data_IF_103125441566
#
_entry.id   IF_103125441566
#
_cell.length_a   1.000
_cell.length_b   1.000
_cell.length_c   1.000
_cell.angle_alpha   90.00
_cell.angle_beta   90.00
_cell.angle_gamma   90.00
#
_symmetry.space_group_name_H-M   'P 1'
#
loop_
_entity.id
_entity.type
_entity.pdbx_description
1 polymer ?
#
# COMPACT_ATOMS: atom_id res chain seq x y z
N UNK A 1 -5.48 -6.59 -6.93
CA UNK A 1 -5.99 -7.17 -8.19
C UNK A 1 -4.74 -8.29 -9.33
N UNK A 2 -3.85 -7.77 -9.71
CA UNK A 2 -3.13 -9.08 -10.84
C UNK A 2 -2.99 -10.64 -9.53
N UNK A 3 -2.52 -10.20 -8.43
CA UNK A 3 -2.10 -11.83 -8.37
C UNK A 3 -3.20 -12.12 -7.51
N UNK A 4 -4.62 -11.45 -7.41
CA UNK A 4 -5.63 -12.61 -7.10
C UNK A 4 -5.95 -13.25 -8.63
N UNK A 5 -5.90 -12.69 -9.47
CA UNK A 5 -6.54 -13.40 -10.94
C UNK A 5 -5.36 -14.16 -11.50
N UNK A 6 -3.98 -13.83 -10.93
CA UNK A 6 -3.04 -15.14 -11.28
C UNK A 6 -3.47 -16.18 -10.18
N UNK A 7 -3.98 -16.12 -9.21
CA UNK A 7 -4.08 -16.89 -8.09
C UNK A 7 -5.05 -17.83 -8.57
N UNK A 8 -6.36 -16.98 -8.95
CA UNK A 8 -7.39 -17.69 -9.53
C UNK A 8 -7.18 -18.55 -10.77
N UNK A 9 -6.32 -18.30 -11.72
CA UNK A 9 -5.65 -18.94 -12.83
C UNK A 9 -5.71 -20.07 -12.31
N UNK A 10 -4.62 -20.18 -11.53
CA UNK A 10 -3.70 -21.23 -10.79
C UNK A 10 -4.20 -22.23 -10.60
N UNK A 11 -5.50 -21.99 -9.77
CA UNK A 11 -6.16 -22.61 -8.99
C UNK A 11 -7.36 -23.43 -9.77
N UNK A 12 -8.00 -22.56 -11.16
CA UNK A 12 -8.67 -23.82 -12.11
C UNK A 12 -7.83 -23.99 -13.24
N UNK A 13 -6.51 -23.78 -13.35
CA UNK A 13 -5.89 -24.93 -13.87
C UNK A 13 -5.58 -26.52 -13.36
N UNK A 14 -5.10 -26.13 -11.64
CA UNK A 14 -5.05 -27.13 -10.86
C UNK A 14 -6.59 -27.82 -10.84
N UNK A 15 -7.08 -28.05 -11.89
CA UNK A 15 -8.63 -28.51 -11.80
C UNK A 15 -9.76 -27.62 -10.78
N UNK A 16 -9.35 -26.94 -10.44
CA UNK A 16 -10.44 -25.84 -9.94
C UNK A 16 -10.80 -25.69 -8.48
N UNK A 17 -10.32 -26.61 -7.51
CA UNK A 17 -10.48 -27.02 -6.19
C UNK A 17 -8.92 -26.01 -5.77
N UNK A 18 -9.57 -25.18 -4.19
CA UNK A 18 -8.60 -24.57 -3.80
C UNK A 18 -7.99 -25.17 -2.61
N UNK A 19 -6.50 -24.91 -2.67
CA UNK A 19 -5.44 -25.80 -1.85
C UNK A 19 -6.17 -25.06 -0.33
N UNK A 20 -6.33 -26.60 0.58
CA UNK A 20 -7.22 -26.73 1.82
C UNK A 20 -5.24 -26.64 2.63
N UNK A 21 -4.41 -27.31 2.27
CA UNK A 21 -2.74 -27.16 2.82
C UNK A 21 -1.97 -26.18 3.30
N UNK A 22 -1.41 -25.75 4.23
CA UNK A 22 -0.65 -24.20 3.98
C UNK A 22 0.15 -24.60 3.04
N UNK A 23 1.10 -25.33 2.32
CA UNK A 23 1.91 -25.97 1.29
C UNK A 23 1.13 -25.06 0.04
N UNK A 24 0.41 -25.68 -0.08
CA UNK A 24 -0.33 -25.39 -1.48
C UNK A 24 -1.20 -24.25 -1.41
N UNK A 25 -1.85 -23.60 -0.16
CA UNK A 25 -2.24 -22.02 0.50
C UNK A 25 -1.27 -21.36 0.01
N UNK A 26 0.26 -21.59 0.60
CA UNK A 26 1.60 -20.50 0.35
C UNK A 26 1.86 -20.26 -1.65
N UNK A 27 1.83 -21.43 -2.00
CA UNK A 27 2.07 -22.10 -3.16
C UNK A 27 1.62 -20.56 -4.26
N UNK A 28 -0.01 -20.24 -4.13
CA UNK A 28 -0.53 -19.15 -4.77
C UNK A 28 0.11 -17.97 -4.69
N UNK A 29 0.01 -17.31 -5.37
CA UNK A 29 0.50 -16.01 -6.42
C UNK A 29 0.10 -14.77 -5.27
N UNK A 30 0.86 -13.89 -4.59
CA UNK A 30 0.95 -12.81 -3.60
C UNK A 30 0.29 -13.44 -2.34
N UNK A 31 0.42 -14.77 -1.93
CA UNK A 31 -0.06 -15.08 -0.82
C UNK A 31 1.74 -15.62 0.00
N UNK A 32 1.42 -14.55 0.94
CA UNK A 32 2.53 -14.87 2.17
C UNK A 32 2.85 -15.72 3.12
N UNK A 33 3.13 -15.96 4.43
CA UNK A 33 3.37 -16.82 5.50
C UNK A 33 1.58 -16.31 6.13
N UNK A 34 1.61 -15.13 6.61
CA UNK A 34 0.69 -14.65 7.12
C UNK A 34 -0.38 -14.78 6.33
N UNK A 35 -0.55 -14.76 5.00
CA UNK A 35 -1.79 -14.82 4.47
C UNK A 35 -2.22 -16.40 4.38
N UNK A 36 -1.22 -17.15 4.30
CA UNK A 36 -1.30 -18.51 4.44
C UNK A 36 -2.02 -18.92 5.58
N UNK A 37 -1.24 -18.85 6.78
CA UNK A 37 -1.65 -19.30 8.15
C UNK A 37 -3.06 -18.70 8.31
N UNK A 38 -3.74 -17.37 8.00
CA UNK A 38 -4.62 -16.83 7.66
C UNK A 38 -5.79 -17.91 6.89
N UNK A 39 -5.39 -18.15 6.07
CA UNK A 39 -6.30 -18.58 5.30
C UNK A 39 -6.55 -20.41 5.76
N UNK A 40 -5.44 -21.06 6.32
CA UNK A 40 -5.35 -22.40 6.84
C UNK A 40 -5.87 -22.00 7.90
N UNK A 41 -6.25 -20.95 9.08
CA UNK A 41 -6.76 -21.02 10.50
C UNK A 41 -7.94 -20.26 10.25
N UNK A 42 -8.23 -19.80 9.85
CA UNK A 42 -9.70 -19.08 9.32
C UNK A 42 -10.77 -20.05 8.98
N UNK A 43 -10.49 -20.47 7.36
CA UNK A 43 -11.30 -20.93 6.49
C UNK A 43 -11.00 -22.73 6.59
N UNK A 44 -10.48 -23.73 7.33
CA UNK A 44 -9.58 -24.72 7.30
C UNK A 44 -9.40 -25.65 9.19
N UNK A 45 -9.78 -24.39 9.45
CA UNK A 45 -9.25 -24.51 11.67
C UNK A 45 -8.14 -25.39 11.64
N UNK A 46 -7.10 -25.31 10.92
CA UNK A 46 -5.87 -25.76 11.10
C UNK A 46 -5.56 -24.94 12.23
N UNK A 47 -4.20 -25.50 13.28
CA UNK A 47 -3.44 -25.22 13.93
C UNK A 47 -2.33 -24.00 13.21
N UNK A 48 -2.69 -23.03 12.55
CA UNK A 48 -1.79 -22.44 12.22
C UNK A 48 -1.42 -20.72 12.65
N UNK A 49 -0.63 -20.77 13.52
CA UNK A 49 -0.22 -19.30 13.69
C UNK A 49 -0.47 -17.79 13.08
N UNK A 50 -1.11 -17.04 13.02
CA UNK A 50 -1.16 -15.85 12.09
C UNK A 50 -0.31 -14.67 13.09
N UNK A 51 0.85 -14.58 12.21
CA UNK A 51 1.75 -13.49 13.00
C UNK A 51 2.07 -11.88 11.84
N UNK A 52 1.17 -11.52 12.40
CA UNK A 52 0.86 -9.61 11.43
C UNK A 52 1.29 -8.86 12.83
N UNK A 53 1.54 -7.57 12.25
CA UNK A 53 2.04 -6.82 12.96
C UNK A 53 1.40 -6.42 14.52
N UNK A 54 0.30 -6.41 14.62
CA UNK A 54 -0.44 -6.51 16.13
C UNK A 54 0.22 -7.41 17.18
N UNK A 55 0.14 -8.80 16.20
CA UNK A 55 0.94 -10.06 16.80
C UNK A 55 1.95 -9.76 17.47
N UNK A 56 3.03 -9.22 16.40
CA UNK A 56 4.51 -9.15 16.81
C UNK A 56 4.29 -8.20 18.14
N UNK A 57 3.97 -7.54 18.17
CA UNK A 57 3.94 -6.38 19.32
C UNK A 57 3.21 -6.87 20.36
N UNK A 58 1.76 -7.44 20.39
CA UNK A 58 1.37 -8.00 22.01
C UNK A 58 2.55 -9.05 22.43
N UNK A 59 3.56 -10.54 21.45
CA UNK A 59 4.10 -11.36 22.07
C UNK A 59 5.30 -10.52 22.53
N UNK A 60 5.88 -9.35 21.61
CA UNK A 60 7.37 -8.59 21.88
C UNK A 60 7.04 -8.06 23.76
N UNK A 61 5.87 -7.69 23.59
CA UNK A 61 5.50 -6.84 24.52
C UNK A 61 5.20 -7.81 26.01
N UNK A 62 4.47 -8.49 26.17
CA UNK A 62 4.13 -9.69 26.88
C UNK A 62 5.14 -10.45 27.36
N UNK A 63 5.91 -11.00 26.11
CA UNK A 63 6.98 -11.92 26.48
C UNK A 63 8.64 -10.79 26.84
N UNK A 64 8.39 -9.58 26.87
CA UNK A 64 9.40 -8.80 26.58
C UNK A 64 10.73 -9.39 25.58
N UNK A 65 10.03 -9.96 24.00
CA UNK A 65 11.42 -10.23 23.45
C UNK A 65 11.87 -9.20 22.12
N UNK A 66 12.95 -8.98 22.57
CA UNK A 66 13.70 -7.75 21.77
C UNK A 66 14.78 -7.67 20.68
N UNK A 67 14.23 -9.09 20.28
CA UNK A 67 14.80 -9.38 18.73
C UNK A 67 13.65 -8.63 17.88
N UNK A 68 14.46 -8.09 16.82
CA UNK A 68 14.22 -6.96 15.79
C UNK A 68 13.10 -8.10 15.17
N UNK A 69 11.39 -7.51 14.48
CA UNK A 69 10.64 -8.05 13.94
C UNK A 69 10.91 -8.24 12.46
N UNK A 70 11.68 -7.20 12.20
CA UNK A 70 11.94 -7.15 10.36
C UNK A 70 13.27 -8.00 9.92
N UNK A 71 13.97 -8.88 11.37
CA UNK A 71 15.12 -9.72 10.98
C UNK A 71 14.86 -10.99 10.64
N UNK A 72 15.65 -11.92 9.80
CA UNK A 72 15.55 -13.18 9.49
C UNK A 72 14.58 -13.96 10.77
N UNK A 73 15.77 -13.71 11.69
CA UNK A 73 16.01 -14.43 13.27
C UNK A 73 14.55 -13.97 14.21
N UNK A 74 14.47 -12.73 14.34
CA UNK A 74 13.00 -12.49 14.55
C UNK A 74 11.80 -12.78 13.96
N UNK A 75 11.28 -13.12 12.75
CA UNK A 75 10.74 -13.74 11.89
C UNK A 75 10.25 -15.32 12.42
N UNK A 76 11.46 -15.81 12.95
CA UNK A 76 11.47 -17.49 13.26
C UNK A 76 11.51 -17.52 14.49
N UNK A 77 11.91 -16.99 15.20
CA UNK A 77 11.58 -16.75 16.91
C UNK A 77 9.97 -16.17 16.91
N UNK A 78 9.34 -15.79 16.46
CA UNK A 78 7.80 -15.03 16.33
C UNK A 78 7.59 -15.87 15.92
N UNK A 79 7.47 -16.44 14.96
CA UNK A 79 6.40 -17.94 14.44
C UNK A 79 6.63 -18.64 15.21
N UNK A 80 7.54 -19.28 15.89
CA UNK A 80 7.66 -20.49 17.08
C UNK A 80 7.15 -19.82 18.36
N UNK A 81 7.41 -19.00 18.80
CA UNK A 81 6.68 -18.31 20.12
C UNK A 81 4.77 -18.46 19.63
N UNK A 82 4.61 -17.76 18.50
CA UNK A 82 3.12 -17.72 18.56
C UNK A 82 2.52 -18.87 18.09
N UNK A 83 3.13 -19.95 17.64
CA UNK A 83 2.89 -21.37 17.04
C UNK A 83 2.29 -22.18 18.77
N UNK A 84 3.78 -21.73 20.04
CA UNK A 84 3.80 -22.41 21.04
C UNK A 84 2.70 -21.72 22.02
N UNK A 85 1.96 -20.81 22.07
CA UNK A 85 0.67 -20.20 22.41
C UNK A 85 -0.16 -19.94 21.91
N UNK A 86 -0.41 -20.78 21.08
CA UNK A 86 -1.93 -20.59 19.81
C UNK A 86 -2.43 -22.18 20.39
N UNK A 87 -4.08 -21.79 20.45
CA UNK A 87 -5.32 -22.40 20.86
C UNK A 87 -5.35 -23.58 19.37
N UNK A 88 -4.31 -24.39 19.59
CA UNK A 88 -4.80 -25.34 18.37
C UNK A 88 -6.26 -26.00 18.15
N UNK A 89 -6.89 -26.19 19.33
CA UNK A 89 -8.38 -26.60 19.30
C UNK A 89 -9.50 -25.25 18.59
N UNK A 90 -8.94 -24.35 18.49
CA UNK A 90 -9.69 -22.79 18.52
C UNK A 90 -9.13 -22.25 17.54
N UNK A 91 -8.08 -22.53 16.64
CA UNK A 91 -7.05 -21.54 16.37
C UNK A 91 -7.24 -20.25 15.48
N UNK A 92 -8.63 -20.34 14.65
CA UNK A 92 -9.09 -18.96 14.24
C UNK A 92 -9.59 -18.16 15.16
N UNK A 93 -10.63 -19.00 16.15
CA UNK A 93 -11.09 -17.74 17.41
C UNK A 93 -9.60 -17.14 17.92
N UNK A 94 -8.48 -17.79 18.43
CA UNK A 94 -7.17 -17.41 19.13
C UNK A 94 -6.66 -16.20 18.26
N UNK A 95 -6.99 -16.71 17.01
CA UNK A 95 -5.87 -15.54 15.98
C UNK A 95 -6.72 -14.40 15.90
N UNK A 96 -7.86 -14.93 15.49
CA UNK A 96 -8.55 -13.32 15.58
C UNK A 96 -8.62 -12.63 16.83
N UNK A 97 -8.61 -13.15 17.97
CA UNK A 97 -9.10 -12.87 19.73
C UNK A 97 -7.38 -11.82 19.97
N UNK A 98 -6.22 -12.07 19.25
CA UNK A 98 -4.57 -11.70 19.13
C UNK A 98 -4.76 -10.09 18.67
N UNK A 99 -5.08 -10.74 17.16
CA UNK A 99 -5.20 -9.61 16.41
C UNK A 99 -6.08 -8.46 16.72
N UNK A 100 -7.26 -8.65 17.13
CA UNK A 100 -8.03 -7.62 17.69
C UNK A 100 -7.50 -7.13 19.01
N UNK A 101 -6.90 -7.60 20.15
CA UNK A 101 -6.63 -7.48 21.31
C UNK A 101 -5.49 -6.70 20.71
N UNK A 102 -4.50 -7.10 20.22
CA UNK A 102 -3.64 -5.75 19.09
C UNK A 102 -3.71 -4.66 18.93
N UNK A 103 -4.88 -4.61 17.96
CA UNK A 103 -5.23 -3.44 17.84
C UNK A 103 -6.67 -2.30 18.46
N UNK A 104 -7.36 -2.75 19.16
CA UNK A 104 -7.71 -2.00 20.07
C UNK A 104 -7.28 -1.54 21.65
N UNK A 105 -6.33 -2.69 22.11
CA UNK A 105 -6.29 -2.86 23.21
C UNK A 105 -4.89 -2.63 23.59
N UNK A 106 -3.66 -3.74 22.99
CA UNK A 106 -2.22 -3.22 23.17
C UNK A 106 -1.84 -2.63 21.77
N UNK A 107 -2.23 -1.30 21.53
CA UNK A 107 -2.10 -0.19 20.30
C UNK A 107 -0.66 0.20 20.50
N UNK A 108 -0.22 0.76 19.13
CA UNK A 108 1.17 1.34 19.10
C UNK A 108 1.38 2.24 20.22
N UNK A 109 0.62 3.76 19.92
CA UNK A 109 1.14 4.13 20.67
C UNK A 109 0.58 4.88 21.60
N UNK A 110 -0.74 4.26 22.13
CA UNK A 110 -1.57 4.33 23.36
C UNK A 110 -2.24 3.31 23.57
N UNK A 111 -1.10 2.33 23.74
CA UNK A 111 -2.01 1.15 24.50
C UNK A 111 -2.71 1.09 26.30
N UNK A 112 -3.61 0.54 26.42
CA UNK A 112 -4.42 0.66 27.48
C UNK A 112 -4.34 -0.43 28.66
N UNK A 113 -2.74 0.00 29.62
CA UNK A 113 -2.12 -0.82 30.21
C UNK A 113 -2.86 -0.88 31.82
N UNK A 114 -3.38 -0.05 31.82
CA UNK A 114 -4.40 -0.08 33.31
C UNK A 114 -4.97 -0.93 33.27
N UNK A 115 -6.00 -1.34 31.97
CA UNK A 115 -6.98 -2.18 32.13
C UNK A 115 -6.79 -3.15 31.11
N UNK A 116 -5.25 -3.75 31.31
CA UNK A 116 -5.22 -4.43 30.57
C UNK A 116 -5.09 -6.10 31.24
N UNK A 117 -5.86 -6.98 30.66
CA UNK A 117 -6.35 -8.55 31.75
C UNK A 117 -4.70 -9.30 31.80
N UNK A 118 -3.82 -8.61 31.23
CA UNK A 118 -2.52 -9.53 30.48
C UNK A 118 -1.44 -8.49 31.77
N UNK A 119 -1.79 -7.40 32.24
CA UNK A 119 -0.83 -6.73 33.08
C UNK A 119 -0.29 -7.50 33.86
N UNK A 120 -0.80 -8.17 34.33
CA UNK A 120 -0.21 -9.22 35.65
C UNK A 120 1.50 -9.76 35.16
N UNK A 121 1.21 -10.23 33.70
CA UNK A 121 2.10 -11.02 33.32
C UNK A 121 2.89 -10.34 32.21
N UNK A 122 2.46 -9.11 32.10
CA UNK A 122 3.73 -8.53 30.92
C UNK A 122 4.84 -7.72 31.19
N UNK A 123 6.11 -8.60 30.58
CA UNK A 123 7.16 -7.88 30.75
C UNK A 123 7.40 -6.49 30.41
N UNK A 124 6.98 -6.62 29.34
CA UNK A 124 7.55 -5.24 28.63
C UNK A 124 6.94 -3.81 29.99
N UNK A 125 5.39 -4.07 30.55
CA UNK A 125 4.80 -3.03 31.48
C UNK A 125 5.79 -2.96 33.09
N UNK A 126 5.95 -4.49 33.97
CA UNK A 126 6.84 -4.17 34.87
C UNK A 126 8.48 -3.48 34.58
N UNK A 127 8.71 -3.36 33.21
CA UNK A 127 10.17 -3.04 32.77
C UNK A 127 10.20 -1.79 32.08
N UNK A 128 9.05 -0.86 32.15
CA UNK A 128 9.03 0.08 31.70
C UNK A 128 8.96 0.52 30.23
N UNK A 129 9.11 -0.78 28.97
CA UNK A 129 9.78 -0.86 28.22
C UNK A 129 8.26 -1.11 26.99
N UNK A 130 7.24 -0.51 27.22
CA UNK A 130 6.12 -0.70 26.46
C UNK A 130 6.03 0.20 25.37
N UNK A 131 6.67 1.45 25.16
CA UNK A 131 7.07 2.35 23.63
C UNK A 131 8.09 1.86 23.43
N UNK A 132 9.05 1.25 23.59
CA UNK A 132 10.25 0.46 22.80
C UNK A 132 10.36 -1.13 22.05
N UNK A 133 8.91 -1.36 22.61
CA UNK A 133 8.62 -2.70 22.22
C UNK A 133 7.40 -3.05 20.90
N UNK A 134 7.46 -3.32 19.51
CA UNK A 134 8.78 -4.34 19.30
C UNK A 134 9.88 -3.37 18.79
N UNK A 135 10.76 -3.85 18.69
CA UNK A 135 12.06 -3.55 18.23
C UNK A 135 12.00 -3.57 16.63
N UNK A 136 12.27 -2.99 15.78
CA UNK A 136 12.86 -3.14 14.55
C UNK A 136 13.95 -2.16 14.46
N UNK A 137 15.03 -3.42 13.45
CA UNK A 137 16.31 -2.73 13.22
C UNK A 137 16.71 -1.93 12.18
N UNK A 138 15.48 -1.88 11.23
CA UNK A 138 15.71 -1.16 9.88
C UNK A 138 14.64 0.22 9.93
N UNK A 139 15.23 1.55 9.81
CA UNK A 139 14.30 2.76 8.99
C UNK A 139 13.70 2.53 8.10
N UNK A 140 12.79 1.75 7.48
CA UNK A 140 12.38 2.06 6.02
C UNK A 140 12.56 3.86 5.25
N UNK A 141 13.93 3.47 4.39
CA UNK A 141 14.73 4.86 3.77
C UNK A 141 13.40 4.76 2.78
N UNK A 142 12.78 6.07 2.74
CA UNK A 142 12.10 6.79 1.81
C UNK A 142 12.39 7.60 0.72
N UNK A 143 12.09 6.82 -0.27
CA UNK A 143 12.64 7.79 -1.22
C UNK A 143 11.44 9.09 -2.02
N UNK A 144 12.17 10.26 -1.83
CA UNK A 144 11.28 11.17 -2.20
C UNK A 144 10.96 11.34 -3.81
N UNK A 145 9.76 11.21 -4.03
CA UNK A 145 9.95 12.01 -5.53
C UNK A 145 9.21 13.18 -6.32
N UNK A 146 9.44 14.43 -6.65
CA UNK A 146 8.80 14.97 -7.31
C UNK A 146 8.02 14.43 -8.36
N UNK A 147 6.55 14.80 -8.70
CA UNK A 147 5.31 14.42 -9.22
C UNK A 147 5.11 15.64 -10.02
N UNK A 148 5.25 16.00 -11.30
CA UNK A 148 3.64 17.47 -11.61
C UNK A 148 3.21 16.58 -12.38
N UNK A 149 1.58 16.43 -12.19
CA UNK A 149 0.86 15.91 -12.96
C UNK A 149 0.34 16.88 -13.78
N UNK A 150 -0.07 16.68 -14.98
CA UNK A 150 -1.02 17.79 -15.92
C UNK A 150 -1.86 17.33 -16.53
N UNK A 151 -2.70 17.87 -16.03
CA UNK A 151 -4.59 17.73 -17.02
C UNK A 151 -4.43 18.30 -18.68
N UNK A 152 -4.14 17.48 -19.36
CA UNK A 152 -3.84 18.41 -21.03
C UNK A 152 -5.47 18.13 -21.61
N UNK A 153 -6.04 19.59 -21.78
CA UNK A 153 -7.31 19.42 -22.28
C UNK A 153 -7.58 20.02 -23.61
N UNK A 154 -8.07 19.30 -24.46
CA UNK A 154 -8.66 19.81 -26.10
C UNK A 154 -10.68 19.88 -26.25
N UNK A 155 -10.66 20.84 -25.77
CA UNK A 155 -12.10 20.77 -25.93
C UNK A 155 -12.88 19.63 -24.45
N UNK A 156 -13.57 18.69 -25.19
CA UNK A 156 -13.82 18.04 -24.13
C UNK A 156 -12.87 16.56 -24.39
N UNK A 157 -12.04 16.77 -24.51
CA UNK A 157 -10.90 15.15 -24.40
C UNK A 157 -9.69 15.74 -23.46
N UNK A 158 -9.37 14.61 -22.57
CA UNK A 158 -8.32 14.47 -22.11
C UNK A 158 -7.33 13.32 -22.54
N UNK A 159 -6.11 13.40 -22.10
CA UNK A 159 -4.91 13.07 -22.67
C UNK A 159 -4.57 12.16 -21.75
N UNK A 160 -4.36 11.32 -21.30
CA UNK A 160 -4.07 9.69 -20.53
C UNK A 160 -3.35 8.52 -20.62
N UNK A 161 -2.55 8.17 -20.19
CA UNK A 161 -1.63 7.10 -20.24
C UNK A 161 -1.59 5.77 -19.57
N UNK A 162 -1.27 4.58 -19.94
CA UNK A 162 -1.73 3.62 -19.03
C UNK A 162 0.10 3.59 -18.34
N UNK A 163 0.18 3.69 -16.91
CA UNK A 163 1.30 3.53 -16.75
C UNK A 163 2.18 2.46 -16.96
N UNK A 164 3.67 1.90 -17.01
CA UNK A 164 4.66 0.92 -17.99
C UNK A 164 4.27 -0.32 -16.22
N UNK A 165 4.31 -1.38 -16.54
CA UNK A 165 5.41 -2.21 -15.49
C UNK A 165 6.65 -1.69 -14.97
N UNK A 166 7.00 -2.12 -13.72
CA UNK A 166 8.10 -1.78 -13.22
C UNK A 166 8.08 -0.97 -12.20
N UNK A 167 7.13 0.11 -12.45
CA UNK A 167 6.60 1.49 -11.11
C UNK A 167 5.18 1.32 -10.39
N UNK A 168 5.18 2.59 -9.38
CA UNK A 168 4.18 1.99 -8.78
C UNK A 168 2.70 2.39 -9.64
N UNK A 169 2.04 1.58 -8.95
CA UNK A 169 0.70 1.97 -9.96
C UNK A 169 0.61 1.43 -11.57
N UNK A 170 1.52 0.42 -11.94
CA UNK A 170 1.61 0.15 -13.24
C UNK A 170 -0.08 -0.84 -13.50
N UNK A 171 -0.40 -0.38 -14.68
CA UNK A 171 -1.00 -0.58 -15.45
C UNK A 171 -2.64 -0.23 -15.08
N UNK A 172 -2.71 1.06 -14.20
CA UNK A 172 -3.62 2.39 -13.74
C UNK A 172 -3.48 3.33 -15.01
N UNK A 173 -4.34 3.63 -15.46
CA UNK A 173 -4.06 5.42 -15.80
C UNK A 173 -3.70 6.48 -15.18
N UNK A 174 -3.21 6.99 -15.97
CA UNK A 174 -2.86 8.91 -15.58
C UNK A 174 -2.75 10.17 -16.62
N UNK A 175 -2.70 11.27 -16.29
CA UNK A 175 -2.49 12.46 -16.59
C UNK A 175 -0.99 12.28 -17.10
N UNK A 176 -1.27 13.63 -18.15
CA UNK A 176 0.61 13.65 -18.48
C UNK A 176 1.31 14.19 -17.30
N UNK A 177 2.45 13.21 -16.88
CA UNK A 177 3.36 13.10 -15.87
C UNK A 177 4.48 13.41 -16.29
N UNK A 178 5.36 14.43 -15.73
CA UNK A 178 6.88 14.93 -15.73
C UNK A 178 7.06 14.73 -14.15
N UNK A 179 8.15 14.33 -14.25
CA UNK A 179 9.46 14.23 -13.29
C UNK A 179 10.87 14.76 -12.94
N UNK A 180 10.99 15.46 -11.76
CA UNK A 180 11.98 16.17 -11.34
C UNK A 180 12.29 15.98 -10.58
N UNK A 181 14.02 15.57 -10.72
CA UNK A 181 14.62 15.64 -9.21
C UNK A 181 14.48 16.97 -7.68
N UNK A 182 13.72 17.44 -8.18
CA UNK A 182 13.40 18.39 -6.98
C UNK A 182 12.34 19.10 -7.19
N UNK A 183 11.85 20.22 -6.12
CA UNK A 183 10.91 20.80 -6.98
C UNK A 183 10.86 21.63 -8.07
N UNK A 184 9.93 21.60 -9.09
CA UNK A 184 9.64 22.67 -10.29
C UNK A 184 9.46 23.81 -10.22
N UNK A 185 9.44 24.98 -10.88
CA UNK A 185 9.10 26.02 -10.80
C UNK A 185 7.93 26.03 -11.54
N UNK A 186 6.84 26.82 -11.65
CA UNK A 186 5.95 26.83 -12.60
C UNK A 186 6.41 27.64 -13.99
N UNK A 187 7.77 27.86 -14.18
CA UNK A 187 8.07 28.42 -15.47
C UNK A 187 8.61 26.75 -16.13
N UNK A 188 9.32 26.20 -15.56
CA UNK A 188 10.02 24.65 -15.89
C UNK A 188 8.77 24.15 -16.45
N UNK A 189 7.71 24.02 -15.66
CA UNK A 189 6.54 22.88 -15.76
C UNK A 189 5.91 23.79 -17.05
N UNK A 190 5.53 24.73 -17.39
CA UNK A 190 4.83 25.15 -18.48
C UNK A 190 5.74 24.94 -19.67
N UNK A 191 7.48 25.52 -19.67
CA UNK A 191 8.16 25.25 -20.86
C UNK A 191 8.04 23.83 -21.11
N UNK A 192 8.42 22.68 -20.05
CA UNK A 192 7.93 21.08 -20.30
C UNK A 192 6.72 20.72 -21.21
N UNK A 193 5.78 21.56 -20.75
CA UNK A 193 4.27 21.64 -21.64
C UNK A 193 4.33 21.68 -22.27
N UNK A 194 4.68 22.83 -23.10
CA UNK A 194 5.11 23.67 -24.34
C UNK A 194 5.52 22.65 -25.11
N UNK A 195 6.83 22.24 -24.71
CA UNK A 195 7.46 21.25 -25.91
C UNK A 195 6.62 20.00 -26.19
N UNK A 196 5.83 19.74 -25.56
CA UNK A 196 4.92 18.18 -25.58
C UNK A 196 4.37 18.39 -26.51
N UNK A 197 3.42 19.79 -26.38
CA UNK A 197 2.37 19.98 -27.24
C UNK A 197 2.32 20.56 -28.59
N UNK A 198 3.78 20.85 -28.84
CA UNK A 198 4.24 21.68 -29.85
C UNK A 198 3.94 23.04 -30.20
N UNK A 199 3.63 23.83 -28.97
CA UNK A 199 3.38 24.85 -29.03
C UNK A 199 1.62 25.51 -29.62
N UNK A 200 0.76 24.16 -29.23
CA UNK A 200 -0.60 24.40 -29.47
C UNK A 200 -1.16 24.66 -27.97
N UNK A 201 -0.22 24.90 -26.68
CA UNK A 201 -0.58 25.45 -24.95
C UNK A 201 -1.33 26.80 -25.21
N UNK A 202 -2.47 26.68 -24.94
CA UNK A 202 -3.59 27.91 -25.18
C UNK A 202 -3.42 28.37 -23.63
N UNK A 203 -3.35 27.86 -22.23
CA UNK A 203 -3.78 28.51 -21.51
C UNK A 203 -2.83 27.32 -20.62
N UNK A 204 -2.43 27.34 -19.09
CA UNK A 204 -2.02 26.65 -18.11
C UNK A 204 -2.48 27.12 -16.72
N UNK A 205 -2.93 26.35 -16.07
CA UNK A 205 -3.66 27.15 -14.49
C UNK A 205 -3.10 25.77 -13.24
N UNK A 206 -2.27 26.37 -12.24
CA UNK A 206 -1.92 25.28 -11.40
C UNK A 206 -3.57 25.56 -10.49
N UNK A 207 -3.74 23.99 -10.22
CA UNK A 207 -5.08 23.22 -9.64
C UNK A 207 -4.08 23.08 -8.22
N UNK A 208 -3.22 22.88 -7.71
CA UNK A 208 -3.19 22.20 -6.29
C UNK A 208 -1.90 22.34 -6.51
N UNK A 209 -0.49 22.43 -4.97
CA UNK A 209 0.85 22.23 -4.77
C UNK A 209 0.95 21.24 -4.15
N UNK A 210 2.28 21.23 -3.94
CA UNK A 210 2.79 20.44 -2.82
C UNK A 210 2.07 19.23 -1.94
N UNK A 211 1.19 18.55 -2.29
CA UNK A 211 0.38 17.47 -2.10
C UNK A 211 1.31 16.19 -1.70
N UNK A 212 1.41 16.10 -0.46
CA UNK A 212 1.95 14.98 -0.14
C UNK A 212 1.43 13.49 0.21
N UNK A 213 1.70 12.63 -0.88
CA UNK A 213 1.18 11.11 -0.51
C UNK A 213 2.08 10.21 -0.12
N UNK A 214 2.15 9.66 0.92
CA UNK A 214 2.94 8.55 1.32
C UNK A 214 2.86 7.36 1.15
N UNK A 215 3.44 6.65 0.79
CA UNK A 215 3.65 5.11 0.88
C UNK A 215 4.94 4.53 1.28
N UNK A 216 4.74 3.19 1.66
CA UNK A 216 5.50 2.44 1.87
C UNK A 216 7.11 2.60 2.18
N UNK A 217 7.68 2.91 0.97
CA UNK A 217 8.81 2.94 0.58
C UNK A 217 9.26 4.60 -0.33
N UNK A 218 7.75 5.04 -0.23
CA UNK A 218 8.29 6.60 -1.41
C UNK A 218 7.43 7.69 -0.26
N UNK A 219 7.79 8.92 -0.65
CA UNK A 219 6.95 9.77 -0.40
C UNK A 219 7.07 10.43 -1.84
N UNK A 220 5.64 11.17 -2.08
CA UNK A 220 5.64 11.45 -3.43
C UNK A 220 5.19 12.80 -3.02
N UNK A 221 5.95 14.33 -3.24
CA UNK A 221 5.80 15.07 -3.73
C UNK A 221 4.94 16.00 -4.83
N UNK A 222 3.52 16.03 -5.20
CA UNK A 222 2.74 16.31 -6.10
C UNK A 222 2.72 17.78 -6.41
N UNK A 223 2.60 18.22 -7.47
CA UNK A 223 2.03 19.10 -8.49
C UNK A 223 1.02 19.05 -9.08
N UNK A 224 -0.13 19.59 -9.38
CA UNK A 224 -1.41 19.35 -10.31
C UNK A 224 -1.96 20.77 -11.13
N UNK A 225 -1.20 20.15 -12.24
CA UNK A 225 -1.90 21.37 -13.52
C UNK A 225 -2.53 21.44 -14.19
N UNK A 226 -3.56 22.30 -14.76
CA UNK A 226 -4.48 21.81 -16.01
C UNK A 226 -3.66 22.34 -16.85
N UNK A 227 -4.33 22.12 -18.61
CA UNK A 227 -3.67 22.76 -19.38
C UNK A 227 -4.56 22.65 -20.32
N UNK A 228 -5.07 23.45 -21.69
CA UNK A 228 -6.10 23.90 -22.70
C UNK A 228 -5.21 23.85 -23.34
N UNK A 229 -5.33 22.97 -24.95
CA UNK A 229 -4.81 23.19 -26.44
C UNK A 229 -5.41 23.46 -26.90
N UNK A 230 -5.02 24.35 -27.88
CA UNK A 230 -6.24 25.13 -28.87
C UNK A 230 -6.40 23.94 -30.05
N UNK A 231 -5.90 23.12 -30.43
CA UNK A 231 -6.22 21.63 -31.36
C UNK A 231 -5.19 20.40 -30.65
N UNK A 232 -6.37 19.10 -31.25
CA UNK A 232 -5.55 18.20 -31.11
C UNK A 232 -4.21 17.63 -31.10
N UNK A 233 -3.62 17.03 -30.30
CA UNK A 233 -2.21 17.23 -30.11
C UNK A 233 -1.97 15.62 -29.55
N UNK A 234 -0.56 15.44 -30.77
CA UNK A 234 -0.13 13.77 -30.51
C UNK A 234 0.57 14.11 -29.32
N UNK A 235 0.65 13.11 -28.32
CA UNK A 235 1.93 12.75 -26.99
C UNK A 235 2.09 11.29 -26.78
N UNK A 236 3.51 10.92 -27.29
CA UNK A 236 3.89 10.14 -26.88
C UNK A 236 3.35 9.35 -25.98
N UNK A 237 2.71 8.02 -26.32
CA UNK A 237 2.32 6.99 -25.19
C UNK A 237 1.00 7.48 -24.54
N UNK A 238 0.33 8.03 -25.04
CA UNK A 238 -0.62 9.03 -24.68
C UNK A 238 -2.14 8.74 -25.42
N UNK A 239 -3.20 8.23 -24.79
CA UNK A 239 -4.28 8.33 -25.34
C UNK A 239 -5.21 9.32 -25.30
N UNK A 240 -6.23 10.10 -26.48
CA UNK A 240 -6.99 11.13 -26.13
C UNK A 240 -8.23 10.19 -25.90
N UNK A 241 -9.19 10.35 -24.46
CA UNK A 241 -10.68 10.11 -24.54
C UNK A 241 -11.14 11.20 -23.77
N UNK A 242 -12.80 11.25 -24.28
CA UNK A 242 -13.70 11.79 -23.78
C UNK A 242 -14.17 12.11 -22.59
N UNK A 243 -13.73 13.52 -21.69
CA UNK A 243 -14.43 13.72 -20.40
C UNK A 243 -15.50 12.46 -19.75
N UNK A 244 -16.55 12.04 -20.31
CA UNK A 244 -17.65 11.30 -20.15
C UNK A 244 -17.42 9.81 -19.99
N UNK A 245 -16.08 9.49 -20.75
CA UNK A 245 -15.28 8.37 -20.81
C UNK A 245 -14.14 7.68 -19.56
N UNK A 246 -13.82 9.03 -19.21
CA UNK A 246 -12.55 8.56 -18.13
C UNK A 246 -12.79 7.42 -16.40
N UNK A 247 -14.51 7.50 -16.16
CA UNK A 247 -14.59 6.75 -15.49
C UNK A 247 -14.00 5.28 -15.92
N UNK A 248 -14.54 4.77 -17.23
CA UNK A 248 -13.89 3.87 -17.50
C UNK A 248 -12.68 3.28 -17.20
N UNK A 249 -11.25 4.17 -16.99
CA UNK A 249 -10.00 3.73 -16.83
C UNK A 249 -9.63 3.73 -14.90
N UNK A 250 -9.51 2.99 -15.07
CA UNK A 250 -8.87 2.44 -13.88
C UNK A 250 -7.93 3.62 -13.42
N UNK A 251 -7.79 4.32 -12.56
CA UNK A 251 -6.94 5.58 -11.37
C UNK A 251 -6.19 5.53 -10.50
N UNK A 252 -5.30 5.31 -9.65
CA UNK A 252 -5.18 5.49 -8.80
C UNK A 252 -5.78 6.80 -7.62
N UNK A 253 -5.80 6.77 -6.71
CA UNK A 253 -6.36 7.02 -5.58
C UNK A 253 -5.98 8.42 -5.62
N UNK A 254 -4.56 8.76 -5.74
CA UNK A 254 -4.02 10.30 -6.18
C UNK A 254 -4.34 11.05 -7.52
N UNK A 255 -4.21 10.66 -8.15
CA UNK A 255 -4.77 10.93 -9.36
C UNK A 255 -6.32 10.77 -9.49
N UNK A 256 -7.12 10.44 -8.68
CA UNK A 256 -8.56 10.52 -8.53
C UNK A 256 -8.66 11.94 -7.71
N UNK A 257 -8.02 12.07 -6.88
CA UNK A 257 -7.69 13.47 -5.93
C UNK A 257 -7.46 14.53 -6.93
N UNK A 258 -6.61 14.43 -7.83
CA UNK A 258 -6.22 15.25 -8.79
C UNK A 258 -7.26 15.93 -9.77
N UNK A 259 -8.12 14.93 -10.31
CA UNK A 259 -9.43 14.93 -11.02
C UNK A 259 -10.34 15.65 -10.23
N UNK A 260 -10.38 15.61 -8.97
CA UNK A 260 -11.87 15.87 -8.39
C UNK A 260 -11.15 17.27 -8.21
N UNK A 261 -10.16 17.69 -8.06
CA UNK A 261 -9.82 19.01 -7.68
C UNK A 261 -9.89 20.13 -8.97
N UNK A 262 -9.24 19.45 -9.85
CA UNK A 262 -9.62 19.96 -11.52
C UNK A 262 -11.49 20.35 -11.79
N UNK A 263 -12.19 19.64 -11.15
CA UNK A 263 -13.87 19.68 -11.25
C UNK A 263 -14.25 20.75 -10.33
N UNK A 264 -13.71 20.57 -9.46
CA UNK A 264 -14.15 21.94 -8.30
C UNK A 264 -13.75 23.67 -8.56
#
# INVERSE_FOLDING_TARGET
ARNLHQAAQLVMQNGGAFPTDYKGVRALKGVGDYTAAAICSFAYKQPCAVVDGNVYRVLSRFFGVETPIDSTKGKREFSELAMEVLDKKHPDVYNQAIMDFGAKHCSPSRPLCETCPLSGGCIALSTGRVSVLPVKSKKTKQEIRHLVYVIIRCGNVVYIRQRPPGDIWAGLYEPVLLEFNGEASDREVVENVGKLVGGSLKSMRCVKKQMKHVLTHRVLMVDAYEADVEAPVSIDGYISVENKELCNYPVSRLVEKIFECACG
#
